data_IF_213749634058
#
_entry.id   IF_213749634058
#
_cell.length_a   1.000
_cell.length_b   1.000
_cell.length_c   1.000
_cell.angle_alpha   90.00
_cell.angle_beta   90.00
_cell.angle_gamma   90.00
#
_symmetry.space_group_name_H-M   'P 1'
#
loop_
_entity.id
_entity.type
_entity.pdbx_description
1 polymer ?
#
# COMPACT_ATOMS: atom_id res chain seq x y z
N UNK A 1 4.15 -24.25 -5.96
CA UNK A 1 3.42 -22.63 -6.61
C UNK A 1 3.37 -21.55 -6.27
N UNK A 2 3.43 -20.50 -7.51
CA UNK A 2 4.15 -19.92 -7.91
C UNK A 2 3.73 -18.63 -7.25
N UNK A 3 4.14 -17.77 -6.36
CA UNK A 3 3.94 -16.57 -5.76
C UNK A 3 4.17 -14.92 -7.53
N UNK A 4 3.23 -14.55 -7.40
CA UNK A 4 2.97 -13.89 -8.30
C UNK A 4 3.04 -12.32 -7.08
N UNK A 5 4.29 -11.77 -7.15
CA UNK A 5 3.77 -10.61 -5.88
C UNK A 5 3.55 -9.62 -6.91
N UNK A 6 2.39 -9.08 -7.40
CA UNK A 6 2.32 -7.68 -8.16
C UNK A 6 2.20 -6.52 -7.19
N UNK A 7 3.12 -5.95 -8.03
CA UNK A 7 3.20 -4.03 -7.42
C UNK A 7 2.14 -3.49 -7.48
N UNK A 8 1.38 -3.32 -6.10
CA UNK A 8 0.35 -2.66 -6.17
C UNK A 8 0.37 -0.99 -5.42
N UNK A 9 0.84 -0.49 -6.70
CA UNK A 9 1.12 1.17 -6.64
C UNK A 9 0.55 1.55 -7.83
N UNK A 10 -0.89 1.89 -7.27
CA UNK A 10 -2.08 2.90 -8.69
C UNK A 10 -0.85 3.82 -9.43
N UNK A 11 -1.26 3.92 -10.78
CA UNK A 11 -0.71 4.52 -11.80
C UNK A 11 -1.30 6.56 -11.66
N UNK A 12 -0.31 7.16 -11.72
CA UNK A 12 -1.39 8.58 -12.32
C UNK A 12 -2.06 8.57 -13.66
N UNK A 13 -3.38 8.77 -13.66
CA UNK A 13 -3.81 9.02 -14.42
C UNK A 13 -4.26 9.96 -15.32
N UNK A 14 -3.45 9.97 -16.43
CA UNK A 14 -3.81 10.66 -17.62
C UNK A 14 -5.31 10.38 -18.44
N UNK A 15 -6.06 10.96 -19.28
CA UNK A 15 -6.52 10.38 -19.60
C UNK A 15 -7.12 9.13 -20.66
N UNK A 16 -6.12 8.44 -20.29
CA UNK A 16 -5.41 7.66 -21.23
C UNK A 16 -6.13 6.34 -19.88
N UNK A 17 -7.10 5.63 -19.85
CA UNK A 17 -7.18 4.36 -18.97
C UNK A 17 -6.07 3.35 -18.83
N UNK A 18 -5.86 3.10 -19.60
CA UNK A 18 -4.70 1.88 -20.22
C UNK A 18 -3.52 2.22 -20.42
N UNK A 19 -2.50 3.09 -19.92
CA UNK A 19 -1.40 3.35 -20.02
C UNK A 19 -0.53 2.47 -18.53
N UNK A 20 0.08 1.95 -18.28
CA UNK A 20 0.74 1.83 -17.60
C UNK A 20 2.57 1.50 -17.53
N UNK A 21 3.31 2.47 -16.62
CA UNK A 21 4.32 2.49 -16.93
C UNK A 21 4.93 1.82 -15.49
N UNK A 22 6.26 0.81 -15.78
CA UNK A 22 6.63 0.30 -14.61
C UNK A 22 6.85 1.46 -13.24
N UNK A 23 6.39 0.75 -11.95
CA UNK A 23 6.99 1.97 -10.88
C UNK A 23 7.74 0.93 -9.88
N UNK A 24 8.90 1.36 -9.12
CA UNK A 24 9.00 3.08 -9.20
C UNK A 24 10.32 3.62 -10.18
N UNK A 25 9.18 5.46 -10.70
CA UNK A 25 10.05 5.83 -11.26
C UNK A 25 10.97 6.74 -10.92
N UNK A 26 10.60 6.81 -9.06
CA UNK A 26 11.85 7.63 -8.92
C UNK A 26 13.53 6.66 -8.37
N UNK A 27 14.07 7.33 -8.64
CA UNK A 27 15.73 6.70 -8.19
C UNK A 27 16.34 6.08 -9.53
N UNK A 28 15.67 6.11 -10.95
CA UNK A 28 16.01 5.44 -11.79
C UNK A 28 16.64 6.64 -12.77
N UNK A 29 17.91 6.04 -13.66
CA UNK A 29 18.58 6.46 -14.72
C UNK A 29 18.09 6.88 -15.79
N UNK A 30 18.43 8.01 -16.54
CA UNK A 30 17.65 8.65 -17.55
C UNK A 30 16.91 7.47 -18.56
N UNK A 31 18.39 6.41 -19.15
CA UNK A 31 18.62 5.63 -19.95
C UNK A 31 17.08 4.57 -19.65
N UNK A 32 16.93 3.93 -18.00
CA UNK A 32 16.14 2.86 -17.72
C UNK A 32 14.65 3.73 -17.83
N UNK A 33 14.63 5.01 -17.35
CA UNK A 33 13.26 5.84 -17.83
C UNK A 33 12.87 5.50 -18.99
N UNK A 34 13.82 6.23 -19.87
CA UNK A 34 13.81 6.21 -21.71
C UNK A 34 13.24 4.48 -22.28
N UNK A 35 13.53 3.22 -21.10
CA UNK A 35 13.31 2.22 -21.85
C UNK A 35 11.52 1.77 -21.42
N UNK A 36 11.43 2.65 -20.27
CA UNK A 36 10.04 2.53 -20.34
C UNK A 36 8.96 3.29 -21.73
N UNK A 37 9.24 4.55 -21.68
CA UNK A 37 8.91 5.11 -22.81
C UNK A 37 9.02 4.84 -24.34
N UNK A 38 10.03 4.11 -24.59
CA UNK A 38 10.57 3.05 -25.86
C UNK A 38 10.01 1.76 -25.74
N UNK A 39 9.43 1.25 -24.57
CA UNK A 39 9.24 0.15 -24.18
C UNK A 39 7.64 -0.37 -24.96
N UNK A 40 6.94 -1.70 -24.19
CA UNK A 40 5.97 -1.74 -24.35
C UNK A 40 5.33 -1.98 -22.67
N UNK A 41 4.32 -1.35 -22.96
CA UNK A 41 2.76 -1.68 -21.69
C UNK A 41 2.90 -2.73 -21.20
N UNK A 42 3.11 -3.31 -20.11
CA UNK A 42 2.97 -4.25 -19.28
C UNK A 42 1.61 -5.09 -19.16
N UNK A 43 0.68 -4.05 -19.48
CA UNK A 43 -0.67 -4.46 -19.15
C UNK A 43 -1.08 -5.04 -20.55
N UNK A 44 -1.06 -4.15 -21.95
CA UNK A 44 -1.47 -4.52 -22.82
C UNK A 44 -0.82 -4.53 -23.78
N UNK A 45 0.87 -4.77 -23.42
CA UNK A 45 2.13 -5.87 -24.34
C UNK A 45 2.25 -4.89 -25.70
N UNK A 46 1.25 -3.85 -26.09
CA UNK A 46 1.70 -2.65 -26.89
C UNK A 46 2.80 -1.50 -26.28
N UNK A 47 3.24 -0.97 -27.80
CA UNK A 47 4.02 0.41 -27.52
C UNK A 47 3.83 1.28 -26.80
N UNK A 48 4.33 2.09 -25.82
CA UNK A 48 3.80 2.67 -24.88
C UNK A 48 3.19 3.92 -25.75
N UNK A 49 4.60 4.56 -25.99
CA UNK A 49 4.02 6.08 -27.01
C UNK A 49 2.90 6.07 -28.30
N UNK A 50 2.88 4.83 -28.64
CA UNK A 50 1.76 4.48 -29.82
C UNK A 50 0.35 4.67 -28.92
N UNK A 51 0.05 4.01 -27.77
CA UNK A 51 -1.03 3.76 -26.75
C UNK A 51 -1.13 5.30 -26.26
N UNK A 52 -0.48 5.93 -26.22
CA UNK A 52 0.09 7.47 -25.59
C UNK A 52 -1.05 8.21 -26.61
N UNK A 53 0.07 8.22 -27.98
CA UNK A 53 -0.26 8.93 -29.28
C UNK A 53 -2.16 8.86 -29.31
N UNK A 54 -2.39 7.64 -29.97
CA UNK A 54 -3.55 7.24 -29.70
C UNK A 54 -4.84 7.39 -29.15
N UNK A 55 -4.38 7.64 -27.80
CA UNK A 55 -5.27 8.16 -26.60
C UNK A 55 -5.06 9.59 -26.53
N UNK A 56 -4.56 10.62 -27.14
CA UNK A 56 -4.41 12.14 -27.01
C UNK A 56 -4.70 12.34 -28.56
N UNK A 57 -5.32 11.48 -29.22
CA UNK A 57 -5.52 11.84 -31.08
C UNK A 57 -6.98 11.32 -31.51
N UNK A 58 -7.44 10.31 -30.72
CA UNK A 58 -8.83 9.39 -31.15
C UNK A 58 -9.70 9.95 -30.48
N UNK A 59 -10.99 10.46 -31.17
CA UNK A 59 -12.06 10.30 -30.27
C UNK A 59 -12.75 9.74 -29.42
N UNK A 60 -12.65 10.38 -28.08
CA UNK A 60 -12.99 9.91 -26.69
C UNK A 60 -14.43 8.86 -26.72
N UNK A 61 -14.66 7.74 -26.73
CA UNK A 61 -16.16 7.32 -27.10
C UNK A 61 -16.69 6.87 -26.05
N UNK A 62 -16.17 7.24 -24.37
CA UNK A 62 -16.77 7.28 -23.38
C UNK A 62 -16.71 5.98 -22.73
N UNK A 63 -16.19 4.90 -23.54
CA UNK A 63 -16.12 3.65 -23.34
C UNK A 63 -14.67 3.40 -22.15
N UNK A 64 -14.45 3.16 -21.15
CA UNK A 64 -13.02 2.38 -20.38
C UNK A 64 -12.92 3.18 -18.93
N UNK A 65 -13.94 4.43 -18.79
CA UNK A 65 -13.95 4.52 -17.40
C UNK A 65 -14.22 3.96 -16.16
N UNK A 66 -13.26 2.44 -16.58
CA UNK A 66 -13.54 1.48 -15.50
C UNK A 66 -12.16 2.07 -14.45
N UNK A 67 -12.64 1.91 -13.19
CA UNK A 67 -11.57 1.73 -12.20
C UNK A 67 -11.07 0.46 -11.70
N UNK A 68 -9.60 0.41 -12.13
CA UNK A 68 -9.42 -0.67 -12.23
C UNK A 68 -9.45 -1.60 -10.58
N UNK A 69 -9.83 -2.25 -10.47
CA UNK A 69 -9.74 -2.92 -9.06
C UNK A 69 -8.64 -3.92 -8.69
N UNK A 70 -7.78 -3.58 -8.03
CA UNK A 70 -7.10 -4.60 -7.63
C UNK A 70 -6.93 -5.66 -6.59
N UNK A 71 -7.16 -6.68 -7.27
CA UNK A 71 -7.10 -7.57 -6.00
C UNK A 71 -6.19 -7.30 -4.80
N UNK A 72 -6.68 -7.08 -4.28
CA UNK A 72 -5.64 -6.70 -2.82
C UNK A 72 -6.47 -7.70 -1.47
N UNK A 73 -6.32 -8.70 -1.78
CA UNK A 73 -6.60 -10.16 -0.95
C UNK A 73 -5.43 -10.75 -0.61
N UNK A 74 -5.00 -10.52 0.63
CA UNK A 74 -3.57 -11.37 1.35
C UNK A 74 -4.11 -11.80 2.18
N UNK A 75 -3.41 -13.21 2.04
CA UNK A 75 -3.87 -14.26 2.93
C UNK A 75 -3.47 -13.90 4.36
N UNK A 76 -4.17 -14.02 5.51
CA UNK A 76 -4.14 -14.16 6.34
C UNK A 76 -3.15 -14.54 7.03
N UNK A 77 -2.36 -15.90 6.86
CA UNK A 77 -1.66 -16.26 7.62
C UNK A 77 -0.48 -16.93 6.35
N UNK A 78 0.95 -17.09 6.72
CA UNK A 78 1.78 -17.74 6.18
C UNK A 78 1.54 -18.99 6.52
N UNK A 79 2.59 -19.92 5.59
CA UNK A 79 2.86 -21.34 6.06
C UNK A 79 3.90 -21.14 7.27
N UNK A 80 3.69 -21.97 7.97
CA UNK A 80 4.03 -22.72 9.34
C UNK A 80 5.48 -22.99 9.06
N UNK A 81 6.61 -22.57 9.60
CA UNK A 81 8.55 -22.64 9.14
C UNK A 81 8.59 -22.50 10.98
N UNK A 82 10.35 -22.34 10.86
CA UNK A 82 11.14 -22.46 11.71
C UNK A 82 11.25 -20.80 11.63
N UNK A 83 11.31 -20.22 13.04
CA UNK A 83 11.82 -18.97 13.18
C UNK A 83 12.21 -18.23 12.36
N UNK A 84 13.70 -18.57 12.01
CA UNK A 84 14.74 -17.86 11.23
C UNK A 84 14.48 -18.06 10.09
N UNK A 85 13.34 -19.05 9.68
CA UNK A 85 12.89 -18.90 8.04
C UNK A 85 11.76 -18.26 7.34
N UNK A 86 10.96 -17.79 9.02
CA UNK A 86 10.11 -16.65 8.92
C UNK A 86 10.19 -15.57 8.83
N UNK A 87 11.69 -15.17 9.65
CA UNK A 87 12.45 -13.93 9.36
C UNK A 87 12.55 -12.83 8.17
N UNK A 88 13.34 -14.67 7.84
CA UNK A 88 13.93 -14.37 6.46
C UNK A 88 13.06 -14.21 5.53
N UNK A 89 12.05 -14.91 5.51
CA UNK A 89 10.57 -14.53 4.34
C UNK A 89 10.49 -12.88 4.82
N UNK A 90 9.94 -13.05 6.17
CA UNK A 90 9.64 -11.06 6.55
C UNK A 90 10.61 -9.94 5.68
N UNK A 91 11.53 -10.53 6.14
CA UNK A 91 12.82 -9.31 4.96
C UNK A 91 12.75 -9.43 3.32
N UNK A 92 12.44 -11.12 3.19
CA UNK A 92 12.51 -10.80 1.30
C UNK A 92 10.88 -10.42 0.94
N UNK A 93 9.79 -10.64 1.71
CA UNK A 93 8.78 -10.01 1.03
C UNK A 93 9.06 -8.73 1.73
N UNK A 94 9.63 -7.80 1.98
CA UNK A 94 9.64 -6.40 2.25
C UNK A 94 8.59 -5.75 2.94
N UNK A 95 8.20 -6.57 3.90
CA UNK A 95 7.11 -6.27 5.28
C UNK A 95 7.70 -5.91 5.87
N UNK A 96 8.87 -5.46 6.05
CA UNK A 96 9.72 -5.15 7.80
C UNK A 96 10.34 -3.89 6.96
N UNK A 97 10.61 -2.91 7.58
CA UNK A 97 11.68 -1.71 7.06
C UNK A 97 13.43 -2.48 7.87
N UNK A 98 13.43 -3.49 7.43
CA UNK A 98 14.71 -4.15 7.86
C UNK A 98 15.33 -4.03 9.16
N UNK A 99 14.41 -3.50 10.37
CA UNK A 99 15.26 -3.79 11.49
C UNK A 99 14.42 -4.88 12.08
N UNK A 100 15.10 -5.26 13.45
CA UNK A 100 14.82 -6.57 14.20
C UNK A 100 13.39 -6.52 14.15
N UNK A 101 11.95 -7.12 14.07
CA UNK A 101 10.72 -7.29 14.49
C UNK A 101 10.73 -8.82 15.51
N UNK A 102 9.51 -8.73 16.10
CA UNK A 102 9.31 -9.64 16.97
C UNK A 102 7.60 -10.46 16.06
N UNK A 103 7.94 -11.66 15.44
CA UNK A 103 7.07 -12.29 14.63
C UNK A 103 5.58 -12.17 15.17
N UNK A 104 4.50 -11.70 14.46
CA UNK A 104 3.39 -11.60 14.71
C UNK A 104 2.43 -12.73 15.34
N UNK A 105 3.02 -13.91 15.62
CA UNK A 105 2.03 -14.69 16.20
C UNK A 105 0.72 -15.07 16.39
N UNK A 106 0.00 -15.69 16.02
CA UNK A 106 -1.36 -15.81 16.51
C UNK A 106 -1.69 -15.71 17.76
N UNK A 107 -1.19 -16.35 18.37
CA UNK A 107 -1.52 -16.13 20.23
C UNK A 107 -0.93 -14.46 20.63
N UNK A 108 0.54 -13.90 19.86
CA UNK A 108 1.06 -12.46 20.23
C UNK A 108 0.13 -10.98 19.96
N UNK A 109 -0.69 -12.00 18.74
CA UNK A 109 -1.81 -10.78 18.46
C UNK A 109 -2.86 -10.92 19.15
N UNK A 110 -3.36 -12.08 19.30
CA UNK A 110 -4.33 -12.32 20.42
C UNK A 110 -4.54 -11.97 21.68
N UNK A 111 -3.13 -12.05 22.36
CA UNK A 111 -2.59 -11.13 23.46
C UNK A 111 -3.01 -9.44 23.35
N UNK A 112 -2.47 -9.12 22.35
CA UNK A 112 -2.90 -7.31 22.02
C UNK A 112 -3.86 -7.12 22.01
N UNK A 113 -4.75 -8.18 21.07
CA UNK A 113 -6.42 -7.97 20.87
C UNK A 113 -7.26 -8.11 22.42
N UNK A 114 -6.68 -8.62 22.82
CA UNK A 114 -7.36 -8.50 24.13
C UNK A 114 -7.40 -7.37 25.38
N UNK A 115 -6.14 -6.60 25.13
CA UNK A 115 -6.04 -5.11 25.42
C UNK A 115 -7.00 -4.13 25.06
N UNK A 116 -7.85 -4.32 24.56
CA UNK A 116 -8.87 -3.77 23.49
C UNK A 116 -10.89 -4.28 23.97
N UNK A 117 -11.40 -3.45 23.70
CA UNK A 117 -13.01 -3.79 23.84
C UNK A 117 -13.45 -3.54 22.37
N UNK A 118 -12.47 -3.01 21.10
CA UNK A 118 -12.77 -2.85 19.57
C UNK A 118 -12.92 -4.28 18.99
N UNK A 119 -13.32 -4.38 18.03
CA UNK A 119 -13.30 -5.83 17.33
C UNK A 119 -12.21 -5.73 16.23
N UNK A 120 -12.00 -6.78 15.92
CA UNK A 120 -10.63 -6.92 15.09
C UNK A 120 -10.72 -6.36 13.96
N UNK A 121 -12.17 -6.65 13.15
CA UNK A 121 -12.63 -6.09 11.89
C UNK A 121 -13.09 -4.79 11.52
N UNK A 122 -12.91 -3.98 13.16
CA UNK A 122 -13.26 -2.71 12.60
C UNK A 122 -12.57 -1.66 12.21
N UNK A 123 -12.87 -0.92 11.25
CA UNK A 123 -12.07 0.08 10.70
C UNK A 123 -11.07 0.93 11.56
N UNK A 124 -9.93 1.36 11.70
CA UNK A 124 -9.09 2.09 12.52
C UNK A 124 -9.55 3.73 11.99
N UNK A 125 -8.81 3.46 10.22
CA UNK A 125 -8.86 4.51 9.46
C UNK A 125 -8.15 4.13 7.88
N UNK A 126 -8.29 5.14 7.34
CA UNK A 126 -7.99 5.32 5.88
C UNK A 126 -6.68 5.83 5.93
N UNK A 127 -5.18 5.28 4.86
CA UNK A 127 -4.21 5.90 5.15
C UNK A 127 -4.20 5.80 3.17
N UNK A 128 -3.67 6.71 2.64
CA UNK A 128 -2.86 6.85 0.69
C UNK A 128 -1.63 7.00 0.91
N UNK A 129 -0.66 6.67 0.14
CA UNK A 129 0.69 7.29 -0.34
C UNK A 129 0.57 8.72 -0.84
N UNK A 130 -0.30 9.00 -2.07
CA UNK A 130 -0.29 9.91 -2.28
C UNK A 130 -2.38 10.67 -2.67
N UNK A 131 -2.52 11.59 -2.30
CA UNK A 131 -3.64 12.11 -2.97
C UNK A 131 -3.91 12.00 -4.30
N UNK A 132 -3.89 11.36 -4.97
CA UNK A 132 -4.23 10.70 -6.23
C UNK A 132 -4.50 9.43 -5.86
N UNK A 133 -3.86 8.72 -4.79
CA UNK A 133 -4.00 7.13 -5.12
C UNK A 133 -5.43 6.69 -4.05
N UNK A 134 -5.93 5.84 -4.22
CA UNK A 134 -7.04 5.32 -3.75
C UNK A 134 -6.31 5.10 -2.13
N UNK A 135 -7.24 5.51 -0.92
CA UNK A 135 -7.13 5.10 -0.09
C UNK A 135 -6.97 3.76 0.91
N UNK A 136 -6.25 3.50 1.36
CA UNK A 136 -6.56 1.70 2.22
C UNK A 136 -7.22 2.08 3.34
N UNK A 137 -8.20 1.02 3.60
CA UNK A 137 -8.05 0.71 5.13
C UNK A 137 -6.99 -0.33 5.96
N UNK A 138 -7.20 -0.05 7.35
CA UNK A 138 -6.39 -0.73 8.13
C UNK A 138 -7.46 -0.98 9.46
N UNK A 139 -7.69 -2.20 9.86
CA UNK A 139 -8.60 -2.91 11.12
C UNK A 139 -7.48 -2.70 11.88
N UNK A 140 -8.39 -2.56 13.34
CA UNK A 140 -8.17 -3.05 14.66
C UNK A 140 -6.81 -4.22 14.94
N UNK A 141 -7.04 -5.35 14.13
CA UNK A 141 -6.35 -6.20 13.95
C UNK A 141 -4.71 -6.02 13.32
N UNK A 142 -4.57 -5.15 11.91
CA UNK A 142 -3.94 -4.84 11.33
C UNK A 142 -3.07 -4.23 11.80
N UNK A 143 -3.39 -3.12 13.07
CA UNK A 143 -2.88 -2.32 13.85
C UNK A 143 -1.88 -3.47 15.46
N UNK A 144 -3.13 -4.58 15.54
CA UNK A 144 -1.90 -5.31 16.31
C UNK A 144 -1.04 -6.14 15.82
N UNK A 145 -0.92 -6.82 14.83
CA UNK A 145 0.36 -7.15 13.86
C UNK A 145 1.17 -6.13 14.12
N UNK A 146 1.39 -4.95 13.47
CA UNK A 146 1.99 -3.98 13.31
C UNK A 146 2.34 -3.82 15.44
N UNK A 147 1.67 -3.63 16.05
CA UNK A 147 2.26 -3.52 17.75
C UNK A 147 2.77 -4.71 17.52
N UNK A 148 3.00 -5.80 17.43
CA UNK A 148 3.14 -7.11 17.77
C UNK A 148 4.83 -6.76 17.35
N UNK A 149 4.89 -6.75 16.08
CA UNK A 149 5.90 -6.64 15.39
C UNK A 149 7.05 -5.27 15.79
N UNK A 150 6.61 -4.70 16.11
CA UNK A 150 7.29 -3.28 16.81
C UNK A 150 8.13 -3.71 18.73
N UNK A 151 7.68 -5.01 18.84
CA UNK A 151 7.34 -5.33 20.30
C UNK A 151 6.77 -4.26 21.37
N UNK A 152 5.87 -4.06 20.86
CA UNK A 152 4.68 -3.11 21.73
C UNK A 152 4.42 -4.12 22.98
N UNK A 153 4.43 -3.58 24.30
CA UNK A 153 3.25 -4.38 25.45
C UNK A 153 1.88 -4.28 25.04
N UNK A 154 0.95 -5.39 25.39
CA UNK A 154 -0.61 -4.91 25.49
C UNK A 154 -1.05 -3.97 25.86
N UNK A 155 -0.50 -3.37 27.02
CA UNK A 155 -0.86 -2.64 27.97
C UNK A 155 -0.64 -1.12 27.23
N UNK A 156 0.18 -0.72 26.51
CA UNK A 156 -0.18 -0.28 25.25
C UNK A 156 -0.49 0.23 23.95
N UNK A 157 -1.29 -0.90 24.01
CA UNK A 157 -2.10 -1.28 22.97
C UNK A 157 -3.42 -0.31 22.36
N UNK A 158 -4.19 0.31 23.73
CA UNK A 158 -5.24 1.27 23.01
C UNK A 158 -4.43 2.63 22.75
N UNK A 159 -3.79 3.15 23.15
CA UNK A 159 -2.64 4.60 22.57
C UNK A 159 -2.58 4.06 21.63
N UNK A 160 -1.99 3.20 21.35
CA UNK A 160 -1.04 3.20 19.72
C UNK A 160 -2.73 3.14 19.19
N UNK A 161 -3.32 2.38 19.16
CA UNK A 161 -4.71 2.24 19.10
C UNK A 161 -5.51 3.95 18.07
N UNK A 162 -5.53 4.70 19.57
CA UNK A 162 -5.63 5.99 19.65
C UNK A 162 -4.78 7.03 18.75
N UNK A 163 -3.60 6.69 18.84
CA UNK A 163 -2.43 7.10 17.91
C UNK A 163 -3.19 6.93 16.29
N UNK A 164 -3.38 5.64 16.04
CA UNK A 164 -3.29 5.42 14.55
C UNK A 164 -4.83 5.74 13.99
N UNK A 165 -5.84 5.87 15.03
CA UNK A 165 -7.13 6.43 14.66
C UNK A 165 -7.49 8.04 14.41
N UNK A 166 -5.92 8.93 14.58
CA UNK A 166 -5.94 9.84 14.17
C UNK A 166 -5.46 10.44 12.64
N UNK A 167 -5.20 9.27 11.66
CA UNK A 167 -4.71 9.14 10.53
C UNK A 167 -3.60 9.57 10.17
N UNK A 168 -2.95 10.54 11.20
CA UNK A 168 -1.82 11.46 11.05
C UNK A 168 -0.36 10.07 10.91
N UNK A 169 0.28 10.14 9.88
CA UNK A 169 1.03 9.68 9.94
C UNK A 169 2.58 10.05 10.05
N UNK A 170 3.41 9.12 10.34
CA UNK A 170 4.92 9.86 11.63
C UNK A 170 5.83 9.81 9.90
N UNK A 171 5.05 9.73 9.16
CA UNK A 171 6.50 9.82 8.03
C UNK A 171 6.23 11.03 7.02
N UNK A 172 6.22 12.63 6.69
CA UNK A 172 5.82 13.46 6.28
C UNK A 172 7.00 13.61 4.83
N UNK A 173 5.52 12.92 3.85
CA UNK A 173 6.50 12.86 2.53
C UNK A 173 6.33 14.66 1.71
N UNK A 174 7.26 15.24 0.56
CA UNK A 174 6.54 16.17 -0.23
C UNK A 174 5.91 15.73 -0.57
N UNK A 175 4.96 14.85 -1.23
CA UNK A 175 3.76 13.71 -1.61
C UNK A 175 2.76 14.11 -1.10
N UNK A 176 2.80 14.25 0.61
CA UNK A 176 1.69 13.58 1.09
C UNK A 176 1.50 15.13 2.52
N UNK A 177 2.67 16.60 2.09
CA UNK A 177 2.08 17.74 3.15
C UNK A 177 1.02 18.36 2.88
N UNK A 178 0.28 18.43 1.31
CA UNK A 178 -1.39 18.92 1.28
C UNK A 178 -1.60 18.72 2.68
N UNK A 179 -1.94 17.06 3.14
CA UNK A 179 -3.38 16.81 3.84
C UNK A 179 -3.26 17.31 5.02
N UNK A 180 -2.30 18.14 5.59
CA UNK A 180 -2.16 19.25 6.46
C UNK A 180 -3.01 20.47 6.04
N UNK A 181 -2.97 20.65 5.12
CA UNK A 181 -3.96 21.94 5.16
C UNK A 181 -5.78 21.79 4.13
N UNK A 182 -5.90 21.06 4.31
CA UNK A 182 -7.69 20.71 4.26
C UNK A 182 -8.28 20.70 5.69
N UNK A 183 -7.32 19.94 6.30
CA UNK A 183 -8.10 19.60 7.51
C UNK A 183 -8.32 20.89 8.54
N UNK A 184 -7.83 21.85 8.11
CA UNK A 184 -7.68 23.13 8.66
C UNK A 184 -8.71 23.74 8.01
N UNK A 185 -9.66 23.69 7.19
CA UNK A 185 -10.71 23.99 6.51
C UNK A 185 -11.79 23.62 6.78
N UNK A 186 -12.08 22.31 7.09
CA UNK A 186 -13.41 21.73 8.09
C UNK A 186 -13.57 21.48 9.32
N UNK A 187 -13.26 22.33 10.07
CA UNK A 187 -13.52 22.91 11.43
C UNK A 187 -13.57 24.48 12.04
N UNK A 188 -14.28 24.93 11.01
CA UNK A 188 -14.88 25.98 10.89
C UNK A 188 -16.32 25.94 10.47
#
# INVERSE_FOLDING_TARGET
MTIEAQYGVPTVALHTDKLFVPQPVMGKSPRELRAYVDGKDPLTGRPVMQEVIEGLTMPFDGQGVGTIEYDRSTSRLVEADTEENLHRLFVESRWTDYLPIVLPTQERVAAMLAATHRKPDEVVGRMRPTHFREAWEYTVEKVAVNAVMAGARPEYFPLILALAATGVSARGSTTNRDERRDRRAGAL
#
